data_IF_893068557151
#
_entry.id   IF_893068557151
#
_cell.length_a   1.000
_cell.length_b   1.000
_cell.length_c   1.000
_cell.angle_alpha   90.00
_cell.angle_beta   90.00
_cell.angle_gamma   90.00
#
_symmetry.space_group_name_H-M   'P 1'
#
loop_
_entity.id
_entity.type
_entity.pdbx_description
1 polymer ?
#
# COMPACT_ATOMS: atom_id res chain seq x y z
N UNK A 1 1.85 37.91 -1.73
CA UNK A 1 2.60 36.28 -2.01
C UNK A 1 1.75 35.62 -1.26
N UNK A 2 0.94 34.45 -1.75
CA UNK A 2 0.47 33.25 -1.36
C UNK A 2 1.67 32.49 0.12
N UNK A 3 0.33 32.42 0.97
CA UNK A 3 1.62 32.25 2.40
C UNK A 3 2.01 30.57 1.97
N UNK A 4 1.16 29.86 1.17
CA UNK A 4 1.55 28.47 0.96
C UNK A 4 2.83 28.64 -0.06
N UNK A 5 2.88 29.61 -0.76
CA UNK A 5 4.23 29.58 -1.54
C UNK A 5 5.17 29.85 -1.11
N UNK A 6 5.37 30.60 -0.32
CA UNK A 6 6.05 31.64 0.87
C UNK A 6 6.79 30.03 1.62
N UNK A 7 5.98 29.20 2.19
CA UNK A 7 6.48 28.38 3.26
C UNK A 7 7.28 26.64 2.22
N UNK A 8 6.43 27.24 0.99
CA UNK A 8 6.97 25.66 0.00
C UNK A 8 8.33 26.49 -0.51
N UNK A 9 8.48 27.09 -1.39
CA UNK A 9 9.59 27.96 -1.54
C UNK A 9 11.42 28.14 -0.19
N UNK A 10 10.68 27.86 0.84
CA UNK A 10 11.50 27.67 1.98
C UNK A 10 11.89 26.50 2.68
N UNK A 11 11.03 25.41 2.13
CA UNK A 11 11.17 24.06 2.08
C UNK A 11 10.39 24.00 3.80
N UNK A 12 9.94 24.72 3.97
CA UNK A 12 9.05 24.66 5.53
C UNK A 12 7.45 24.15 4.95
N UNK A 13 7.16 23.25 4.61
CA UNK A 13 5.97 22.70 4.08
C UNK A 13 6.42 21.44 5.10
N UNK A 14 5.40 20.97 5.89
CA UNK A 14 4.98 19.31 6.31
C UNK A 14 5.20 18.35 5.26
N UNK A 15 5.82 17.26 6.02
CA UNK A 15 5.80 16.20 4.92
C UNK A 15 4.47 15.41 3.97
N UNK A 16 3.53 15.59 5.67
CA UNK A 16 2.33 15.14 5.04
C UNK A 16 1.30 16.05 3.75
N UNK A 17 1.81 17.57 3.37
CA UNK A 17 1.46 18.63 2.51
C UNK A 17 2.58 18.71 0.73
N UNK A 18 3.80 17.59 1.70
CA UNK A 18 4.62 17.71 -0.28
C UNK A 18 4.26 16.10 -0.26
N UNK A 19 3.71 15.24 0.55
CA UNK A 19 2.88 14.30 -0.45
C UNK A 19 1.99 14.48 -0.92
N UNK A 20 0.98 15.02 -0.40
CA UNK A 20 -0.50 15.48 -1.31
C UNK A 20 0.09 16.31 -2.64
N UNK A 21 1.51 17.15 -2.66
CA UNK A 21 1.47 17.50 -4.10
C UNK A 21 2.27 16.70 -5.17
N UNK A 22 2.30 15.59 -4.74
CA UNK A 22 2.93 14.80 -5.77
C UNK A 22 2.68 13.48 -5.52
N UNK A 23 1.61 13.08 -5.02
CA UNK A 23 0.90 11.61 -4.42
C UNK A 23 -0.08 11.71 -5.91
N UNK A 24 -0.95 12.37 -6.77
CA UNK A 24 -1.56 12.55 -7.76
C UNK A 24 -0.21 11.60 -9.01
N UNK A 25 0.62 12.74 -9.50
CA UNK A 25 1.61 11.83 -10.08
C UNK A 25 2.01 11.16 -10.17
N UNK A 26 2.16 10.41 -8.89
CA UNK A 26 2.55 9.16 -8.68
C UNK A 26 1.48 8.32 -8.73
N UNK A 27 0.44 8.10 -8.72
CA UNK A 27 -0.65 6.77 -8.50
C UNK A 27 -0.65 7.16 -10.31
N UNK A 28 -0.73 8.55 -11.39
CA UNK A 28 -0.55 8.67 -12.64
C UNK A 28 0.50 7.50 -13.46
N UNK A 29 1.63 7.80 -12.49
CA UNK A 29 2.69 6.45 -12.78
C UNK A 29 2.56 5.16 -12.97
N UNK A 30 1.98 5.08 -11.25
CA UNK A 30 2.06 3.56 -11.38
C UNK A 30 0.56 3.00 -12.15
N UNK A 31 -0.46 3.90 -12.79
CA UNK A 31 -1.17 3.39 -13.35
C UNK A 31 -1.02 3.38 -15.14
N UNK A 32 -0.22 4.63 -15.53
CA UNK A 32 0.72 4.60 -16.43
C UNK A 32 1.43 3.27 -16.84
N UNK A 33 2.25 2.90 -15.99
CA UNK A 33 3.01 1.59 -16.30
C UNK A 33 2.42 0.33 -15.96
N UNK A 34 1.19 0.11 -15.83
CA UNK A 34 0.11 -0.93 -15.92
C UNK A 34 -0.42 -1.09 -17.07
N UNK A 35 -1.08 0.12 -17.65
CA UNK A 35 -1.61 0.39 -18.93
C UNK A 35 -0.27 0.25 -19.77
N UNK A 36 0.83 0.27 -19.86
CA UNK A 36 1.85 -0.06 -20.81
C UNK A 36 2.25 -1.38 -20.89
N UNK A 37 2.35 -1.66 -19.77
CA UNK A 37 2.77 -3.32 -20.02
C UNK A 37 1.73 -4.40 -19.87
N UNK A 38 0.27 -3.89 -19.55
CA UNK A 38 -1.08 -4.95 -19.95
C UNK A 38 -1.03 -4.78 -21.33
N UNK A 39 -0.66 -3.37 -21.91
CA UNK A 39 -0.78 -2.83 -23.74
C UNK A 39 0.11 -3.73 -24.62
N UNK A 40 1.18 -3.52 -23.90
CA UNK A 40 2.55 -5.09 -24.76
C UNK A 40 2.61 -6.12 -24.73
N UNK A 41 2.57 -6.40 -23.58
CA UNK A 41 2.82 -7.71 -23.15
C UNK A 41 1.91 -9.02 -22.01
N UNK A 42 0.29 -7.92 -22.71
CA UNK A 42 -0.70 -8.99 -21.94
C UNK A 42 -0.58 -9.38 -20.19
N UNK A 43 -1.24 -10.32 -19.94
CA UNK A 43 -0.79 -11.07 -18.89
C UNK A 43 0.50 -11.01 -17.89
N UNK A 44 1.52 -11.53 -18.45
CA UNK A 44 2.78 -11.38 -18.50
C UNK A 44 3.44 -9.82 -18.11
N UNK A 45 2.99 -8.96 -18.82
CA UNK A 45 2.78 -7.72 -18.23
C UNK A 45 2.41 -7.22 -16.90
N UNK A 46 1.26 -7.77 -16.70
CA UNK A 46 0.39 -7.73 -14.64
C UNK A 46 1.38 -8.09 -14.08
N UNK A 47 1.98 -9.82 -14.31
CA UNK A 47 2.29 -10.72 -13.82
C UNK A 47 3.94 -10.10 -13.24
N UNK A 48 4.84 -9.22 -14.31
CA UNK A 48 6.21 -8.80 -13.64
C UNK A 48 5.88 -7.11 -13.34
N UNK A 49 4.77 -7.01 -13.26
CA UNK A 49 4.16 -5.59 -12.20
C UNK A 49 3.90 -6.22 -11.08
N UNK A 50 3.28 -7.26 -10.89
CA UNK A 50 3.32 -7.62 -9.50
C UNK A 50 4.30 -8.63 -8.67
N UNK A 51 5.22 -8.65 -9.67
CA UNK A 51 6.60 -9.10 -9.21
C UNK A 51 7.79 -8.69 -8.68
N UNK A 52 7.37 -7.40 -9.58
CA UNK A 52 7.97 -5.92 -9.20
C UNK A 52 7.74 -5.29 -7.78
N UNK A 53 6.33 -5.13 -7.33
CA UNK A 53 5.69 -4.61 -6.33
C UNK A 53 5.82 -5.36 -5.24
N UNK A 54 6.06 -6.48 -5.20
CA UNK A 54 6.27 -7.74 -4.25
C UNK A 54 7.64 -7.24 -4.16
N UNK A 55 9.09 -7.16 -4.75
CA UNK A 55 9.95 -7.15 -4.18
C UNK A 55 10.06 -5.84 -3.68
N UNK A 56 9.57 -4.39 -4.10
CA UNK A 56 9.40 -3.33 -3.38
C UNK A 56 8.73 -3.10 -2.13
N UNK A 57 7.78 -4.28 -1.78
CA UNK A 57 7.04 -4.31 -0.85
C UNK A 57 8.58 -5.15 0.62
N UNK A 58 8.76 -6.30 -0.43
CA UNK A 58 9.95 -7.18 0.59
C UNK A 58 11.04 -6.42 1.17
N UNK A 59 11.77 -5.30 0.33
CA UNK A 59 12.56 -4.03 0.16
C UNK A 59 12.10 -3.22 1.05
N UNK A 60 10.89 -2.71 1.61
CA UNK A 60 10.24 -1.94 2.29
C UNK A 60 10.27 -2.53 3.67
N UNK A 61 9.87 -3.33 3.29
CA UNK A 61 9.74 -4.43 5.01
C UNK A 61 10.66 -4.26 5.33
N UNK A 62 12.00 -4.80 5.17
CA UNK A 62 13.14 -4.84 5.64
C UNK A 62 13.52 -3.79 5.73
N UNK A 63 13.62 -3.04 5.57
CA UNK A 63 14.33 -1.06 5.75
C UNK A 63 13.55 -0.62 6.79
N UNK A 64 11.72 -0.86 7.00
CA UNK A 64 11.06 -0.31 8.40
C UNK A 64 11.21 -1.48 9.34
N UNK A 65 11.64 -2.74 9.47
CA UNK A 65 12.08 -3.23 10.16
C UNK A 65 13.25 -3.14 11.11
N UNK A 66 14.28 -3.19 10.18
CA UNK A 66 15.53 -2.71 10.40
C UNK A 66 15.40 -1.04 11.28
N UNK A 67 15.11 0.23 10.63
CA UNK A 67 14.53 1.56 10.82
C UNK A 67 14.26 2.06 12.05
N UNK A 68 12.96 0.93 12.01
CA UNK A 68 12.13 1.18 13.23
C UNK A 68 11.80 0.23 14.42
N UNK A 69 12.86 -0.83 14.39
CA UNK A 69 12.95 -2.04 15.37
C UNK A 69 11.88 -2.55 15.20
N UNK A 70 11.16 -2.89 14.32
CA UNK A 70 10.45 -4.09 14.35
C UNK A 70 10.61 -5.20 14.62
N UNK A 71 9.74 -6.19 15.47
CA UNK A 71 10.51 -7.11 15.96
C UNK A 71 9.76 -8.39 14.81
N UNK A 72 9.09 -9.60 15.42
CA UNK A 72 9.01 -10.79 14.18
C UNK A 72 7.33 -11.13 14.86
N UNK A 73 6.31 -10.53 15.43
CA UNK A 73 5.25 -11.22 15.60
C UNK A 73 4.09 -10.22 14.70
N UNK A 74 2.88 -10.87 14.54
CA UNK A 74 1.56 -10.53 13.96
C UNK A 74 1.65 -9.00 14.40
N UNK A 75 1.65 -8.37 15.08
CA UNK A 75 1.22 -6.71 15.49
C UNK A 75 2.51 -5.73 14.68
N UNK A 76 3.63 -6.51 14.39
CA UNK A 76 4.96 -5.77 14.14
C UNK A 76 5.00 -5.57 12.83
N UNK A 77 4.38 -6.65 12.23
CA UNK A 77 3.61 -6.93 10.47
C UNK A 77 2.34 -5.68 10.66
N UNK A 78 1.56 -5.62 11.33
CA UNK A 78 0.68 -5.10 11.33
C UNK A 78 1.15 -3.26 11.98
N UNK A 79 1.55 -3.20 12.63
CA UNK A 79 2.68 -1.31 12.58
C UNK A 79 2.94 -1.39 11.32
N UNK A 80 3.59 -2.07 10.47
CA UNK A 80 4.19 -1.72 9.61
C UNK A 80 3.16 -1.48 8.30
N UNK A 81 2.00 -2.23 8.40
CA UNK A 81 1.39 -1.44 7.05
C UNK A 81 0.50 -0.34 7.65
N UNK A 82 0.06 -0.15 8.77
CA UNK A 82 -0.06 0.89 9.27
C UNK A 82 0.35 2.48 8.62
N UNK A 83 1.76 1.86 8.90
CA UNK A 83 2.69 2.86 8.95
C UNK A 83 2.66 3.52 7.20
N UNK A 84 2.73 2.12 6.54
CA UNK A 84 2.54 2.37 5.45
C UNK A 84 1.41 3.27 4.90
N UNK A 85 0.31 2.33 5.59
CA UNK A 85 -1.23 3.57 5.10
C UNK A 85 -0.88 4.86 5.43
N UNK A 86 -0.27 5.23 6.41
CA UNK A 86 -0.63 6.35 6.78
C UNK A 86 0.59 7.63 5.88
N UNK A 87 1.44 6.98 5.42
CA UNK A 87 2.50 7.40 4.59
C UNK A 87 1.79 7.63 2.95
N UNK A 88 0.76 6.32 2.91
CA UNK A 88 0.00 6.51 1.61
C UNK A 88 -1.44 7.63 1.81
N UNK A 89 -1.84 7.64 3.02
CA UNK A 89 -3.01 8.74 3.37
C UNK A 89 -4.30 7.66 3.12
N UNK A 90 -4.09 6.35 3.17
CA UNK A 90 -4.82 5.37 3.73
C UNK A 90 -5.49 5.48 4.67
N UNK A 91 -6.59 5.53 4.80
CA UNK A 91 -7.28 5.38 6.06
C UNK A 91 -8.03 3.71 6.36
N UNK A 92 -7.14 3.26 6.95
CA UNK A 92 -6.70 1.96 7.50
C UNK A 92 -7.18 1.61 9.14
N UNK A 93 -8.70 0.69 9.10
CA UNK A 93 -9.48 0.75 10.64
C UNK A 93 -8.78 -1.22 11.01
N UNK A 94 -7.77 -0.96 12.04
CA UNK A 94 -7.17 -2.20 12.13
C UNK A 94 -8.46 -3.28 13.18
N UNK A 95 -8.64 -4.33 13.08
CA UNK A 95 -9.76 -4.59 14.17
C UNK A 95 -8.64 -6.05 14.41
N UNK A 96 -8.52 -6.20 15.86
CA UNK A 96 -7.70 -7.57 16.43
C UNK A 96 -8.99 -8.43 16.64
N UNK A 97 -9.18 -10.03 15.93
CA UNK A 97 -10.17 -10.62 15.91
C UNK A 97 -9.86 -11.43 16.90
N UNK A 98 -8.68 -12.17 17.08
CA UNK A 98 -7.76 -12.83 17.93
C UNK A 98 -6.66 -12.64 18.38
N UNK A 99 -5.96 -13.54 18.98
CA UNK A 99 -4.13 -13.44 18.72
C UNK A 99 -3.46 -13.42 17.83
N UNK A 100 -4.07 -14.54 17.09
CA UNK A 100 -3.36 -14.84 15.48
C UNK A 100 -4.04 -14.28 14.36
N UNK A 101 -5.10 -13.10 14.42
CA UNK A 101 -5.53 -12.60 13.36
C UNK A 101 -5.45 -10.80 13.73
N UNK A 102 -5.60 -9.78 12.60
CA UNK A 102 -6.11 -8.96 12.89
C UNK A 102 -6.54 -8.18 11.33
N UNK A 103 -7.76 -7.81 11.20
CA UNK A 103 -8.78 -7.62 10.04
C UNK A 103 -8.28 -6.05 9.70
N UNK A 104 -8.29 -5.40 8.52
CA UNK A 104 -7.71 -4.27 7.61
C UNK A 104 -8.97 -4.17 7.29
N UNK A 105 -9.60 -2.96 7.69
CA UNK A 105 -11.00 -2.32 6.92
C UNK A 105 -10.07 -0.54 6.23
N UNK A 106 -10.30 -0.46 4.87
CA UNK A 106 -10.46 0.90 4.39
C UNK A 106 -11.10 1.53 4.03
N UNK A 107 -12.10 2.44 4.76
CA UNK A 107 -12.68 3.20 4.79
C UNK A 107 -12.81 4.20 3.60
N UNK A 108 -11.14 4.52 3.49
CA UNK A 108 -10.91 5.44 2.42
C UNK A 108 -9.41 5.43 2.16
N UNK A 109 -9.58 4.49 0.72
CA UNK A 109 -8.27 4.28 0.04
C UNK A 109 -7.95 5.32 -1.45
N UNK A 110 -6.95 6.31 -1.15
CA UNK A 110 -6.60 6.87 -2.16
C UNK A 110 -6.44 6.41 -3.87
N UNK A 111 -5.72 5.49 -3.85
CA UNK A 111 -5.01 4.64 -4.54
C UNK A 111 -6.43 3.89 -5.34
N UNK A 112 -7.23 3.55 -4.77
CA UNK A 112 -8.20 2.86 -5.35
C UNK A 112 -9.21 3.64 -5.75
N UNK A 113 -9.44 5.16 -5.16
CA UNK A 113 -9.96 6.16 -5.72
C UNK A 113 -9.90 6.66 -7.28
N UNK A 114 -8.72 6.53 -7.17
CA UNK A 114 -7.50 7.17 -8.63
C UNK A 114 -7.59 5.81 -9.23
N UNK A 115 -7.52 4.64 -9.05
CA UNK A 115 -8.07 3.26 -10.14
C UNK A 115 -9.43 3.61 -10.66
N UNK A 116 -10.15 3.63 -10.08
CA UNK A 116 -11.29 3.93 -9.97
C UNK A 116 -11.83 5.09 -10.98
N UNK A 117 -11.02 6.12 -10.95
CA UNK A 117 -11.66 7.37 -11.46
C UNK A 117 -11.21 7.17 -13.19
N UNK A 118 -10.17 6.34 -13.11
CA UNK A 118 -9.84 5.67 -14.38
C UNK A 118 -10.66 4.33 -15.04
N UNK A 119 -11.54 3.77 -14.94
CA UNK A 119 -12.56 3.08 -14.54
C UNK A 119 -11.82 1.64 -14.62
N UNK A 120 -10.70 1.50 -13.48
CA UNK A 120 -9.61 0.67 -13.33
C UNK A 120 -9.27 -0.37 -12.26
N UNK A 121 -9.69 -1.45 -11.75
CA UNK A 121 -9.17 -1.90 -10.42
C UNK A 121 -7.75 -2.38 -10.16
N UNK A 122 -6.84 -1.94 -10.38
CA UNK A 122 -4.98 -2.67 -10.02
C UNK A 122 -4.69 -2.65 -8.72
N UNK A 123 -5.63 -2.61 -7.63
CA UNK A 123 -5.53 -3.60 -6.27
C UNK A 123 -4.82 -4.71 -6.66
N UNK A 124 -5.07 -5.78 -7.37
CA UNK A 124 -4.84 -6.84 -7.33
C UNK A 124 -3.36 -7.45 -8.14
N UNK A 125 -2.87 -6.25 -9.09
CA UNK A 125 -1.57 -6.46 -9.09
C UNK A 125 -0.34 -5.11 -8.58
N UNK A 126 -1.29 -4.53 -7.84
CA UNK A 126 0.29 -3.16 -7.31
C UNK A 126 -0.09 -3.67 -6.11
N UNK A 127 -1.24 -3.40 -5.18
CA UNK A 127 -1.21 -3.06 -3.99
C UNK A 127 -1.31 -3.84 -3.03
N UNK A 128 -1.52 -5.33 -3.10
CA UNK A 128 -2.04 -6.54 -2.78
C UNK A 128 -0.45 -7.71 -2.86
N UNK A 129 0.41 -7.51 -3.89
CA UNK A 129 1.75 -7.88 -3.90
C UNK A 129 2.94 -7.28 -3.25
N UNK A 130 2.56 -5.88 -2.64
CA UNK A 130 3.34 -5.13 -2.39
C UNK A 130 3.15 -5.30 -0.36
N UNK A 131 1.73 -5.20 -0.32
CA UNK A 131 1.88 -5.28 1.29
C UNK A 131 1.82 -6.66 1.93
N UNK A 132 1.36 -7.93 1.20
CA UNK A 132 1.86 -8.85 1.45
C UNK A 132 3.26 -9.43 1.65
N UNK A 133 3.79 -8.64 0.63
CA UNK A 133 4.87 -8.96 1.05
C UNK A 133 6.05 -7.93 1.77
N UNK A 134 5.33 -7.28 1.78
CA UNK A 134 6.23 -5.96 3.14
C UNK A 134 5.56 -6.78 4.64
N UNK A 135 4.48 -7.48 4.10
CA UNK A 135 3.93 -8.06 6.02
C UNK A 135 4.91 -9.19 5.93
N UNK A 136 5.45 -9.92 5.25
CA UNK A 136 6.18 -11.20 5.51
C UNK A 136 7.37 -10.77 5.26
N UNK A 137 8.19 -9.41 5.01
CA UNK A 137 9.33 -9.09 5.25
C UNK A 137 9.59 -9.09 6.30
N UNK A 138 8.95 -8.10 7.36
CA UNK A 138 8.62 -7.87 8.54
C UNK A 138 8.50 -9.19 9.66
N UNK A 139 7.80 -9.80 9.11
CA UNK A 139 7.40 -11.26 9.87
C UNK A 139 6.89 -12.32 8.95
N UNK A 140 7.78 -13.28 8.75
CA UNK A 140 7.88 -14.48 7.88
C UNK A 140 6.83 -15.46 8.31
N UNK A 141 6.45 -15.48 9.61
CA UNK A 141 5.60 -16.03 9.88
C UNK A 141 3.54 -15.83 9.50
N UNK A 142 3.95 -14.87 8.63
CA UNK A 142 2.55 -13.57 8.78
C UNK A 142 2.06 -14.24 7.66
N UNK A 143 0.88 -14.22 7.08
CA UNK A 143 0.36 -14.48 6.12
C UNK A 143 -0.53 -13.32 5.95
N UNK A 144 -1.39 -12.85 4.46
CA UNK A 144 -1.87 -12.00 3.98
C UNK A 144 -3.05 -12.87 3.21
N UNK A 145 -4.56 -12.43 4.14
CA UNK A 145 -5.79 -13.29 3.60
C UNK A 145 -6.58 -12.36 2.99
N UNK A 146 -6.93 -11.87 2.07
CA UNK A 146 -8.05 -10.67 1.10
C UNK A 146 -9.33 -11.64 1.61
N UNK A 147 -9.99 -11.00 2.73
CA UNK A 147 -11.28 -11.59 3.01
C UNK A 147 -12.51 -10.69 2.42
N UNK A 148 -12.28 -9.62 1.39
CA UNK A 148 -12.92 -9.06 0.50
C UNK A 148 -12.10 -8.29 -0.15
N UNK A 149 -12.53 -8.70 -1.85
CA UNK A 149 -11.43 -8.14 -3.17
C UNK A 149 -12.03 -7.10 -3.16
N UNK A 150 -11.30 -5.59 -3.68
CA UNK A 150 -11.89 -4.55 -3.99
C UNK A 150 -13.18 -4.57 -5.03
N UNK A 151 -13.66 -3.77 -5.92
CA UNK A 151 -14.62 -3.73 -7.30
C UNK A 151 -14.64 -2.32 -7.30
N UNK A 152 -15.79 -1.92 -7.88
CA UNK A 152 -15.96 -0.39 -8.45
C UNK A 152 -16.63 0.31 -6.92
N UNK A 153 -17.73 -1.01 -6.35
CA UNK A 153 -18.31 -0.50 -5.37
C UNK A 153 -17.71 0.04 -4.21
N UNK A 154 -16.72 -1.37 -3.87
CA UNK A 154 -15.79 -1.53 -2.35
C UNK A 154 -14.16 -1.33 -2.60
N UNK A 155 -13.94 -0.70 -1.57
CA UNK A 155 -12.85 -1.17 -1.26
C UNK A 155 -12.22 -2.61 -0.84
N UNK A 156 -10.89 -3.25 -0.62
CA UNK A 156 -10.90 -4.23 -0.21
C UNK A 156 -10.81 -4.58 1.35
N UNK A 157 -11.25 -5.63 2.16
CA UNK A 157 -10.59 -5.93 3.33
C UNK A 157 -9.64 -7.07 3.43
N UNK A 158 -9.01 -7.53 3.99
CA UNK A 158 -7.58 -7.94 4.15
C UNK A 158 -7.30 -8.33 5.66
N UNK A 159 -6.88 -9.29 5.89
CA UNK A 159 -6.18 -10.10 7.24
C UNK A 159 -4.73 -10.03 7.47
N UNK A 160 -4.03 -10.36 8.49
CA UNK A 160 -3.23 -11.06 8.50
C UNK A 160 -3.07 -12.15 9.50
N UNK A 161 -2.40 -12.90 9.39
CA UNK A 161 -2.81 -14.13 10.21
C UNK A 161 -1.35 -14.89 10.41
N UNK A 162 -1.15 -15.48 11.69
CA UNK A 162 0.03 -16.10 12.12
C UNK A 162 0.10 -17.42 11.36
N UNK A 163 0.92 -18.01 10.52
CA UNK A 163 0.69 -19.20 9.54
C UNK A 163 0.93 -20.12 11.12
N UNK A 164 -0.02 -21.84 10.67
CA UNK A 164 -0.41 -22.63 11.37
C UNK A 164 0.80 -23.60 11.41
#
# INVERSE_FOLDING_TARGET
MNIKRFFASRGLITNGARFSIVSESFYKLMVGVADLLKKNFGEKGERLLADLMAKFGTEDGEKMKEELNLGNSLRDAADAWLIMGNIFKVKMVAKKLNENEIEFHHPNCPMWNFFKSKGKIYCKTLCLPYVESLAKAVSPNIEMVVVQPPTEENTCIKKLVVKS
#
